data_IF_633627010305
#
_entry.id   IF_633627010305
#
_cell.length_a   1.000
_cell.length_b   1.000
_cell.length_c   1.000
_cell.angle_alpha   90.00
_cell.angle_beta   90.00
_cell.angle_gamma   90.00
#
_symmetry.space_group_name_H-M   'P 1'
#
loop_
_entity.id
_entity.type
_entity.pdbx_description
1 polymer ?
#
# COMPACT_ATOMS: atom_id res chain seq x y z
N UNK A 1 5.63 -13.33 -16.26
CA UNK A 1 6.13 -13.16 -15.32
C UNK A 1 4.93 -13.20 -13.67
N UNK A 2 5.40 -14.07 -12.61
CA UNK A 2 4.28 -14.01 -11.65
C UNK A 2 5.26 -13.16 -10.73
N UNK A 3 4.12 -12.20 -11.08
CA UNK A 3 4.70 -11.22 -9.58
C UNK A 3 4.26 -11.58 -8.00
N UNK A 4 5.47 -11.42 -7.56
CA UNK A 4 4.88 -12.23 -6.06
C UNK A 4 4.53 -10.48 -5.20
N UNK A 5 3.09 -10.88 -4.61
CA UNK A 5 2.64 -9.54 -4.11
C UNK A 5 4.03 -8.56 -3.31
N UNK A 6 3.97 -7.41 -3.29
CA UNK A 6 4.79 -6.56 -2.57
C UNK A 6 4.40 -5.79 -1.53
N UNK A 7 5.00 -5.57 -0.50
CA UNK A 7 4.69 -4.70 0.71
C UNK A 7 4.67 -3.30 0.71
N UNK A 8 4.03 -2.37 -0.20
CA UNK A 8 4.73 -1.25 0.32
C UNK A 8 4.29 -0.50 1.45
N UNK A 9 3.49 -0.52 2.08
CA UNK A 9 3.20 0.27 3.91
C UNK A 9 3.22 -0.89 4.80
N UNK A 10 4.16 -0.75 5.57
CA UNK A 10 3.64 -1.90 6.80
C UNK A 10 3.53 -0.73 7.89
N UNK A 11 3.06 -1.12 8.87
CA UNK A 11 2.55 -0.30 9.99
C UNK A 11 2.95 1.69 10.08
N UNK A 12 1.98 1.71 8.80
CA UNK A 12 1.77 2.99 8.79
C UNK A 12 3.03 4.19 8.19
N UNK A 13 4.39 3.02 7.71
CA UNK A 13 5.51 3.54 7.12
C UNK A 13 5.86 3.08 6.01
N UNK A 14 5.63 3.70 4.97
CA UNK A 14 6.34 3.38 3.10
C UNK A 14 7.57 2.92 3.38
N UNK A 15 7.20 1.81 2.76
CA UNK A 15 8.68 0.81 1.88
C UNK A 15 8.97 1.35 1.21
N UNK A 16 9.80 2.20 1.26
CA UNK A 16 10.72 3.21 0.10
C UNK A 16 11.22 2.61 -1.18
N UNK A 17 12.26 1.77 -0.47
CA UNK A 17 12.54 0.72 -1.38
C UNK A 17 11.32 -0.17 -2.57
N UNK A 18 11.08 -0.66 -1.62
CA UNK A 18 9.78 -1.65 -2.44
C UNK A 18 9.19 -0.74 -3.43
N UNK A 19 8.27 0.30 -2.83
CA UNK A 19 7.91 1.61 -3.54
C UNK A 19 8.85 1.67 -5.38
N UNK A 20 10.09 2.16 -4.72
CA UNK A 20 11.17 2.60 -6.11
C UNK A 20 11.17 1.42 -7.12
N UNK A 21 11.48 -0.16 -6.33
CA UNK A 21 11.82 -0.98 -7.27
C UNK A 21 10.15 -1.39 -8.07
N UNK A 22 9.43 -1.15 -7.62
CA UNK A 22 7.95 -1.32 -8.14
C UNK A 22 7.65 -0.43 -9.32
N UNK A 23 8.34 0.57 -9.20
CA UNK A 23 7.67 2.43 -9.67
C UNK A 23 6.37 2.78 -8.93
N UNK A 24 5.83 2.38 -7.94
CA UNK A 24 4.71 2.98 -7.54
C UNK A 24 4.76 4.30 -7.13
N UNK A 25 4.03 5.55 -7.01
CA UNK A 25 4.40 6.55 -6.85
C UNK A 25 3.48 7.21 -5.39
N UNK A 26 3.84 7.97 -4.55
CA UNK A 26 2.82 7.93 -3.62
C UNK A 26 1.40 8.79 -4.68
N UNK A 27 1.30 8.86 -5.35
CA UNK A 27 0.02 9.72 -5.56
C UNK A 27 -1.14 7.91 -5.99
N UNK A 28 -0.15 7.17 -6.29
CA UNK A 28 -1.32 5.99 -6.50
C UNK A 28 -1.48 5.00 -5.57
N UNK A 29 -0.69 5.69 -4.29
CA UNK A 29 -0.30 4.76 -2.64
C UNK A 29 -1.59 5.61 -2.05
N UNK A 30 -1.61 6.53 -2.62
CA UNK A 30 -3.06 8.02 -1.91
C UNK A 30 -4.43 7.65 -2.68
N UNK A 31 -4.51 7.15 -4.04
CA UNK A 31 -5.42 6.93 -4.93
C UNK A 31 -6.25 5.59 -3.81
N UNK A 32 -5.42 4.39 -4.29
CA UNK A 32 -5.90 3.14 -3.34
C UNK A 32 -6.17 3.44 -1.78
N UNK A 33 -5.79 4.48 -0.98
CA UNK A 33 -6.09 4.62 0.22
C UNK A 33 -7.25 5.31 -0.12
N UNK A 34 -7.86 6.76 -0.88
CA UNK A 34 -8.89 7.10 -0.48
C UNK A 34 -10.03 5.76 -1.06
N UNK A 35 -10.02 5.33 -2.32
CA UNK A 35 -10.74 4.37 -2.64
C UNK A 35 -11.21 3.17 -1.14
N UNK A 36 -10.05 3.33 -0.35
CA UNK A 36 -10.34 1.97 0.74
C UNK A 36 -10.99 3.26 2.00
N UNK A 37 -11.51 4.42 2.05
CA UNK A 37 -11.62 5.03 2.90
C UNK A 37 -10.60 5.22 3.92
N UNK A 38 -9.44 5.51 3.99
CA UNK A 38 -8.58 5.46 4.87
C UNK A 38 -7.70 6.17 4.33
N UNK A 39 -7.70 7.44 5.28
CA UNK A 39 -7.48 9.26 5.43
C UNK A 39 -5.67 9.15 5.33
N UNK A 40 -5.23 8.83 7.15
CA UNK A 40 -3.81 8.48 7.42
C UNK A 40 -3.62 7.28 7.03
N UNK A 41 -2.06 7.31 6.27
CA UNK A 41 -0.65 6.83 6.40
C UNK A 41 -0.78 5.48 7.48
N UNK A 42 -1.19 6.52 8.92
CA UNK A 42 -0.72 5.52 10.38
C UNK A 42 -1.64 4.74 10.55
N UNK A 43 -3.11 4.39 10.05
CA UNK A 43 -4.15 3.86 10.48
C UNK A 43 -4.19 2.49 9.70
N UNK A 44 -2.76 2.37 8.33
CA UNK A 44 -2.61 1.55 7.64
C UNK A 44 -1.82 -0.02 8.19
N UNK A 45 -2.68 -0.64 8.22
CA UNK A 45 -1.65 -2.01 8.69
C UNK A 45 -0.45 -2.48 7.82
N UNK A 46 -1.07 -2.99 6.73
CA UNK A 46 -0.48 -2.93 5.28
C UNK A 46 -1.27 -2.48 4.04
N UNK A 47 -0.57 -2.21 2.96
CA UNK A 47 -0.51 -1.72 1.71
C UNK A 47 0.55 -2.87 1.19
N UNK A 48 -0.75 -3.80 -0.01
CA UNK A 48 0.44 -4.53 -0.77
C UNK A 48 0.01 -4.02 -2.29
N UNK A 49 0.93 -4.37 -3.02
CA UNK A 49 0.75 -3.94 -4.33
C UNK A 49 0.64 -5.40 -5.07
N UNK A 50 -0.67 -5.99 -5.59
CA UNK A 50 -1.15 -7.16 -6.51
C UNK A 50 -0.91 -7.47 -7.31
N UNK A 51 -0.56 -9.10 -7.78
CA UNK A 51 0.02 -8.88 -9.19
C UNK A 51 -0.70 -8.53 -10.46
N UNK A 52 -1.91 -8.10 -10.62
CA UNK A 52 -2.31 -7.27 -11.18
C UNK A 52 -2.29 -5.54 -11.35
N UNK A 53 -1.68 -5.31 -10.56
CA UNK A 53 -1.28 -3.69 -10.25
C UNK A 53 -2.06 -2.98 -9.60
N UNK A 54 -2.99 -3.54 -8.79
CA UNK A 54 -3.89 -2.90 -7.69
C UNK A 54 -3.09 -2.98 -6.10
N UNK A 55 -3.70 -2.17 -5.61
CA UNK A 55 -3.05 -1.55 -4.13
C UNK A 55 -4.33 -1.84 -3.55
N UNK A 56 -4.04 -3.49 -2.58
CA UNK A 56 -5.34 -3.28 -1.46
C UNK A 56 -4.44 -2.69 -0.33
N UNK A 57 -5.33 -1.87 0.63
CA UNK A 57 -5.37 -1.75 1.78
C UNK A 57 -5.85 -2.54 3.35
N UNK A 58 -5.07 -3.27 3.94
CA UNK A 58 -5.51 -3.81 5.31
C UNK A 58 -5.30 -2.48 6.35
N UNK A 59 -6.70 -2.23 7.04
CA UNK A 59 -6.38 -1.34 7.74
C UNK A 59 -5.70 -2.16 9.32
N UNK A 60 -5.19 -0.66 10.25
CA UNK A 60 -5.40 -1.32 11.46
C UNK A 60 -7.14 -1.73 11.97
N UNK A 61 -6.95 -2.43 13.06
CA UNK A 61 -8.49 -2.66 13.77
C UNK A 61 -8.29 -1.57 14.92
N UNK A 62 -9.19 -1.07 14.75
CA UNK A 62 -9.50 -0.14 15.95
C UNK A 62 -9.37 -0.89 17.29
N UNK A 63 -8.76 -0.59 18.10
CA UNK A 63 -8.75 -1.04 19.87
C UNK A 63 -9.91 -1.15 20.35
#
# INVERSE_FOLDING_TARGET
MEGTPKVLVRHGRCLQQAMRSERVTISELTEAMRAEGCANITDIRYAILENDGNISIIKREEA
#
